data_IF_854169816793
#
_entry.id   IF_854169816793
#
_cell.length_a   1.000
_cell.length_b   1.000
_cell.length_c   1.000
_cell.angle_alpha   90.00
_cell.angle_beta   90.00
_cell.angle_gamma   90.00
#
_symmetry.space_group_name_H-M   'P 1'
#
loop_
_entity.id
_entity.type
_entity.pdbx_description
1 polymer ?
#
# COMPACT_ATOMS: atom_id res chain seq x y z
N UNK A 1 25.17 3.23 -8.40
CA UNK A 1 24.49 2.68 -7.69
C UNK A 1 23.05 2.25 -8.28
N UNK A 2 23.29 0.69 -8.99
CA UNK A 2 21.86 -0.10 -9.59
C UNK A 2 21.85 -1.51 -8.65
N UNK A 3 21.21 -0.99 -7.43
CA UNK A 3 21.53 -2.02 -6.22
C UNK A 3 20.48 -3.43 -6.85
N UNK A 4 19.35 -3.01 -7.51
CA UNK A 4 18.40 -3.78 -8.06
C UNK A 4 18.85 -4.60 -9.33
N UNK A 5 19.40 -4.19 -9.98
CA UNK A 5 19.92 -5.02 -11.30
C UNK A 5 20.24 -6.57 -10.73
N UNK A 6 20.98 -6.53 -9.92
CA UNK A 6 21.12 -8.44 -9.63
C UNK A 6 19.82 -8.66 -9.39
N UNK A 7 19.23 -8.72 -8.59
CA UNK A 7 17.75 -9.44 -8.22
C UNK A 7 16.65 -9.55 -9.60
N UNK A 8 16.76 -8.60 -10.48
CA UNK A 8 15.96 -8.93 -11.87
C UNK A 8 16.51 -9.73 -12.63
N UNK A 9 18.21 -9.43 -12.66
CA UNK A 9 18.71 -10.46 -13.91
C UNK A 9 18.80 -11.92 -13.02
N UNK A 10 18.56 -12.19 -12.10
CA UNK A 10 18.83 -13.57 -11.10
C UNK A 10 17.12 -13.79 -10.54
N UNK A 11 16.42 -13.38 -11.17
CA UNK A 11 15.13 -13.17 -10.69
C UNK A 11 14.82 -15.04 -10.34
N UNK A 12 14.72 -15.49 -11.57
CA UNK A 12 14.72 -17.47 -11.47
C UNK A 12 15.61 -18.18 -10.39
N UNK A 13 16.54 -17.66 -10.21
CA UNK A 13 17.30 -18.31 -9.00
C UNK A 13 16.92 -17.88 -7.60
N UNK A 14 16.20 -16.39 -7.58
CA UNK A 14 16.06 -15.37 -6.45
C UNK A 14 15.24 -16.30 -6.00
N UNK A 15 13.73 -16.71 -6.49
CA UNK A 15 12.39 -16.98 -6.06
C UNK A 15 12.27 -18.67 -5.85
N UNK A 16 13.41 -19.41 -6.11
CA UNK A 16 13.88 -20.86 -5.64
C UNK A 16 13.23 -20.88 -3.91
N UNK A 17 13.87 -19.96 -3.33
CA UNK A 17 14.35 -20.49 -1.96
C UNK A 17 14.20 -19.24 -0.93
N UNK A 18 13.65 -19.25 0.06
CA UNK A 18 13.83 -17.90 1.03
C UNK A 18 15.33 -17.65 1.21
N UNK A 19 16.11 -18.93 1.54
CA UNK A 19 17.55 -18.47 1.47
C UNK A 19 18.59 -18.25 0.31
N UNK A 20 17.57 -18.74 -0.49
CA UNK A 20 18.14 -18.01 -2.40
C UNK A 20 18.10 -16.44 -2.24
N UNK A 21 16.89 -16.02 -1.53
CA UNK A 21 16.73 -14.44 -1.80
C UNK A 21 17.60 -14.03 -0.51
N UNK A 22 17.47 -14.49 0.88
CA UNK A 22 18.13 -13.88 1.74
C UNK A 22 19.78 -13.67 1.01
N UNK A 23 20.73 -14.42 0.32
CA UNK A 23 21.94 -14.41 -0.38
C UNK A 23 21.73 -13.54 -1.08
N UNK A 24 20.73 -13.59 -2.04
CA UNK A 24 20.67 -12.56 -3.13
C UNK A 24 20.88 -11.04 -2.64
N UNK A 25 20.02 -11.17 -1.62
CA UNK A 25 19.60 -9.12 -1.12
C UNK A 25 20.45 -9.14 0.43
N UNK A 26 21.86 -10.06 0.78
CA UNK A 26 22.40 -9.72 1.30
C UNK A 26 23.78 -8.83 1.36
N UNK A 27 23.99 -9.00 -0.14
CA UNK A 27 24.94 -8.18 -0.67
C UNK A 27 24.32 -6.60 -1.40
N UNK A 28 23.13 -6.47 -1.52
CA UNK A 28 22.28 -5.45 -2.08
C UNK A 28 22.48 -4.19 -1.24
N UNK A 29 23.09 -3.03 -1.01
CA UNK A 29 22.87 -1.88 -0.13
C UNK A 29 21.50 -1.03 -0.86
N UNK A 30 20.95 -1.01 0.16
CA UNK A 30 19.25 -0.33 -0.39
C UNK A 30 19.80 1.06 0.75
N UNK A 31 19.98 2.21 -0.56
CA UNK A 31 19.91 3.29 0.40
C UNK A 31 18.89 3.83 0.97
N UNK A 32 18.15 3.22 1.39
CA UNK A 32 16.64 3.97 1.67
C UNK A 32 16.27 2.73 2.48
N UNK A 33 16.48 2.45 3.69
CA UNK A 33 15.68 0.88 4.58
C UNK A 33 14.34 1.53 5.55
N UNK A 34 13.76 3.71 5.33
CA UNK A 34 13.02 3.61 6.21
C UNK A 34 12.08 4.10 5.49
N UNK A 35 10.63 4.08 6.17
CA UNK A 35 9.76 4.00 5.44
C UNK A 35 9.27 5.59 5.27
N UNK A 36 8.88 6.49 4.32
CA UNK A 36 8.90 8.26 4.47
C UNK A 36 8.03 8.57 5.76
N UNK A 37 7.75 9.65 5.99
CA UNK A 37 6.93 10.08 6.61
C UNK A 37 5.97 10.63 6.59
N UNK A 38 5.54 10.24 5.08
CA UNK A 38 4.24 10.07 4.88
C UNK A 38 3.59 8.64 4.86
N UNK A 39 4.17 7.77 4.99
CA UNK A 39 3.77 6.61 5.38
C UNK A 39 3.88 6.06 6.54
N UNK A 40 4.68 6.46 7.61
CA UNK A 40 4.95 5.97 8.63
C UNK A 40 4.19 6.94 9.40
N UNK A 41 4.01 8.39 9.38
CA UNK A 41 3.44 9.25 10.00
C UNK A 41 4.53 9.73 11.33
N UNK A 42 5.76 9.04 10.93
CA UNK A 42 6.97 9.43 12.22
C UNK A 42 6.92 8.09 13.15
N UNK A 43 5.92 7.03 12.75
CA UNK A 43 5.77 6.27 13.81
C UNK A 43 6.64 4.99 13.35
N UNK A 44 7.40 4.20 14.64
CA UNK A 44 8.33 2.86 14.55
C UNK A 44 7.24 1.71 13.76
N UNK A 45 7.30 0.78 12.98
CA UNK A 45 6.68 -0.19 12.45
C UNK A 45 5.75 0.31 11.50
N UNK A 46 5.37 1.34 11.23
CA UNK A 46 4.90 1.77 10.43
C UNK A 46 5.17 1.76 9.03
N UNK A 47 3.98 2.09 7.95
CA UNK A 47 4.50 2.21 6.42
C UNK A 47 4.46 1.39 5.72
N UNK A 48 4.42 -0.21 6.25
CA UNK A 48 4.28 -1.24 5.13
C UNK A 48 2.70 -1.27 4.63
N UNK A 49 1.98 -1.47 4.64
CA UNK A 49 0.62 -1.15 4.44
C UNK A 49 0.82 0.08 2.81
N UNK A 50 0.83 1.19 3.37
CA UNK A 50 1.49 2.64 2.49
C UNK A 50 1.85 2.26 1.22
N UNK A 51 3.36 1.59 2.00
CA UNK A 51 4.35 1.01 0.50
C UNK A 51 3.43 0.62 -0.07
N UNK A 52 2.78 -0.74 0.32
CA UNK A 52 2.36 -1.71 -0.19
C UNK A 52 1.12 -1.35 -1.57
N UNK A 53 0.95 -0.32 -1.31
CA UNK A 53 -0.72 0.41 -1.67
C UNK A 53 0.17 1.15 -2.76
N UNK A 54 1.38 2.22 -2.46
CA UNK A 54 1.93 2.35 -3.84
C UNK A 54 2.49 1.32 -4.39
N UNK A 55 3.54 0.37 -4.02
CA UNK A 55 3.83 -0.81 -5.01
C UNK A 55 2.80 -1.69 -6.14
N UNK A 56 1.37 -1.48 -5.49
CA UNK A 56 -0.02 -1.98 -6.47
C UNK A 56 -0.42 -1.32 -7.46
N UNK A 57 -0.12 0.23 -6.61
CA UNK A 57 0.04 1.35 -8.21
C UNK A 57 1.11 1.24 -9.29
N UNK A 58 2.21 1.19 -8.97
CA UNK A 58 3.34 1.20 -9.82
C UNK A 58 2.97 0.18 -10.37
N UNK A 59 2.69 -1.00 -10.03
CA UNK A 59 2.80 -2.23 -11.04
C UNK A 59 1.65 -2.00 -11.66
N UNK A 60 0.14 -1.29 -11.47
CA UNK A 60 -1.02 -1.01 -12.28
C UNK A 60 -0.36 -0.04 -13.37
N UNK A 61 0.07 1.14 -13.15
CA UNK A 61 0.75 2.06 -14.42
C UNK A 61 1.74 1.17 -15.32
N UNK A 62 2.57 0.51 -14.61
CA UNK A 62 3.72 0.09 -15.29
C UNK A 62 2.88 -1.16 -16.57
N UNK A 63 2.11 -1.38 -15.59
CA UNK A 63 1.27 -2.87 -17.30
C UNK A 63 1.33 -2.10 -17.99
N UNK A 64 0.41 -0.03 -18.08
CA UNK A 64 0.13 0.26 -19.17
C UNK A 64 1.09 0.73 -19.76
N UNK A 65 2.18 0.96 -19.29
CA UNK A 65 3.56 1.78 -19.81
C UNK A 65 4.30 0.61 -20.63
N UNK A 66 4.31 -0.50 -20.19
CA UNK A 66 5.03 -1.99 -20.95
C UNK A 66 3.60 -2.10 -22.31
N UNK A 67 2.59 -2.47 -21.77
CA UNK A 67 1.62 -2.60 -22.99
C UNK A 67 1.27 -1.66 -24.12
N UNK A 68 2.37 -0.36 -24.37
CA UNK A 68 1.99 0.80 -24.99
C UNK A 68 2.77 0.08 -25.86
N UNK A 69 4.55 -0.16 -25.17
CA UNK A 69 5.98 -0.29 -26.20
C UNK A 69 5.90 -2.07 -26.79
N UNK A 70 5.04 -2.79 -26.01
CA UNK A 70 5.24 -4.26 -26.33
C UNK A 70 4.54 -4.70 -27.52
N UNK A 71 4.83 -6.06 -28.18
CA UNK A 71 3.81 -6.58 -29.64
C UNK A 71 2.56 -6.94 -28.96
N UNK A 72 1.36 -7.16 -30.09
CA UNK A 72 0.55 -7.91 -29.41
C UNK A 72 0.45 -9.00 -28.52
N UNK A 73 1.64 -9.80 -28.91
CA UNK A 73 1.55 -11.27 -28.45
C UNK A 73 2.24 -10.66 -27.05
N UNK A 74 2.86 -10.02 -26.53
CA UNK A 74 3.85 -9.69 -25.20
C UNK A 74 3.12 -9.28 -24.53
N UNK A 75 1.31 -8.30 -24.80
CA UNK A 75 0.60 -7.57 -23.96
C UNK A 75 0.14 -8.34 -22.35
N UNK A 76 -0.05 -8.12 -21.48
CA UNK A 76 -0.34 -8.82 -20.03
C UNK A 76 -2.05 -8.07 -19.98
N UNK A 77 -2.62 -8.53 -20.02
CA UNK A 77 -4.56 -8.48 -19.85
C UNK A 77 -4.75 -7.47 -18.50
N UNK A 78 -5.09 -6.90 -18.64
CA UNK A 78 -5.99 -6.29 -17.38
C UNK A 78 -6.49 -6.82 -16.18
N UNK A 79 -7.28 -7.94 -16.40
CA UNK A 79 -7.55 -8.90 -15.83
C UNK A 79 -6.51 -9.75 -15.20
N UNK A 80 -5.19 -10.25 -15.75
CA UNK A 80 -4.65 -11.03 -15.51
C UNK A 80 -3.54 -10.74 -14.46
N UNK A 81 -3.26 -8.86 -14.98
CA UNK A 81 -2.67 -8.15 -13.78
C UNK A 81 -3.23 -8.25 -12.26
N UNK A 82 -4.75 -8.24 -12.18
CA UNK A 82 -5.70 -7.93 -11.03
C UNK A 82 -5.74 -9.32 -10.57
N UNK A 83 -5.88 -10.35 -11.14
CA UNK A 83 -5.80 -11.44 -10.74
C UNK A 83 -4.34 -12.17 -9.19
N UNK A 84 -3.46 -11.53 -10.23
CA UNK A 84 -2.08 -11.32 -9.66
C UNK A 84 -1.98 -10.87 -8.35
N UNK A 85 -2.54 -9.64 -8.64
CA UNK A 85 -2.76 -8.76 -7.55
C UNK A 85 -3.59 -9.03 -6.12
N UNK A 86 -4.73 -9.88 -6.52
CA UNK A 86 -5.42 -10.48 -6.17
C UNK A 86 -4.91 -11.71 -5.15
N UNK A 87 -4.23 -12.36 -5.68
CA UNK A 87 -3.66 -13.49 -5.27
C UNK A 87 -2.46 -13.11 -4.74
N UNK A 88 -1.91 -12.22 -4.67
CA UNK A 88 -0.61 -11.99 -4.02
C UNK A 88 -1.45 -11.28 -2.58
N UNK A 89 -2.36 -10.23 -2.44
CA UNK A 89 -3.37 -10.14 -1.22
C UNK A 89 -3.61 -11.46 -0.58
N UNK A 90 -4.41 -12.40 -1.00
CA UNK A 90 -4.44 -13.52 -0.62
C UNK A 90 -3.51 -14.39 0.22
N UNK A 91 -2.75 -14.60 -0.29
CA UNK A 91 -1.81 -14.94 0.17
C UNK A 91 -0.23 -14.75 0.74
N UNK A 92 -0.31 -13.81 1.43
CA UNK A 92 1.12 -12.82 1.55
C UNK A 92 0.90 -11.52 1.97
N UNK A 93 -0.67 -11.02 2.17
CA UNK A 93 -0.75 -9.68 3.31
C UNK A 93 -1.28 -10.20 4.70
N UNK A 94 -0.60 -9.92 5.39
CA UNK A 94 -0.83 -10.32 6.90
C UNK A 94 -1.92 -9.56 7.25
N UNK A 95 -2.57 -8.99 7.27
CA UNK A 95 -3.79 -8.40 8.04
C UNK A 95 -4.48 -8.83 7.54
N UNK A 96 -5.52 -9.88 8.33
CA UNK A 96 -6.62 -10.52 8.08
C UNK A 96 -7.46 -10.16 7.20
N UNK A 97 -8.09 -8.65 8.43
CA UNK A 97 -9.30 -8.00 7.85
C UNK A 97 -9.35 -7.26 6.60
N UNK A 98 -7.98 -6.63 6.57
CA UNK A 98 -7.98 -5.79 5.43
C UNK A 98 -7.83 -6.60 4.25
N UNK A 99 -7.15 -7.95 4.11
CA UNK A 99 -6.87 -8.92 2.64
C UNK A 99 -8.48 -9.14 2.51
N UNK A 100 -9.14 -9.78 3.44
CA UNK A 100 -10.59 -10.01 3.84
C UNK A 100 -11.61 -9.06 2.81
N UNK A 101 -11.35 -7.85 3.28
CA UNK A 101 -12.25 -7.01 2.57
C UNK A 101 -11.61 -7.13 1.16
N UNK A 102 -10.55 -6.56 0.90
CA UNK A 102 -9.49 -6.63 -0.78
C UNK A 102 -10.21 -7.41 -1.59
N UNK A 103 -10.04 -8.73 -1.14
CA UNK A 103 -10.73 -9.59 -1.75
C UNK A 103 -12.33 -9.59 -2.19
N UNK A 104 -13.02 -9.14 -1.20
CA UNK A 104 -14.24 -8.73 -1.07
C UNK A 104 -14.87 -8.10 -2.14
N UNK A 105 -14.12 -6.83 -2.62
CA UNK A 105 -14.28 -5.88 -3.33
C UNK A 105 -13.83 -6.56 -4.66
N UNK A 106 -13.00 -7.41 -4.94
CA UNK A 106 -12.61 -7.91 -6.07
C UNK A 106 -13.34 -9.03 -6.35
N UNK A 107 -13.70 -9.71 -5.48
CA UNK A 107 -14.49 -10.97 -5.93
C UNK A 107 -16.37 -11.07 -6.20
N UNK A 108 -16.54 -9.91 -5.47
CA UNK A 108 -17.96 -9.22 -5.67
C UNK A 108 -17.83 -8.19 -6.76
N UNK A 109 -16.79 -7.57 -7.41
CA UNK A 109 -16.86 -7.08 -8.71
C UNK A 109 -17.50 -5.43 -8.20
N UNK A 110 -16.84 -4.98 -7.18
CA UNK A 110 -16.88 -3.53 -7.11
C UNK A 110 -16.28 -2.90 -7.84
N UNK A 111 -16.34 -1.21 -7.69
CA UNK A 111 -15.92 -0.59 -8.68
C UNK A 111 -16.27 -0.95 -10.09
N UNK A 112 -17.17 -1.88 -10.86
CA UNK A 112 -17.30 -2.47 -12.17
C UNK A 112 -16.02 -3.21 -12.18
N UNK A 113 -15.35 -3.41 -11.58
CA UNK A 113 -14.38 -5.14 -11.68
C UNK A 113 -14.65 -5.62 -13.11
N UNK A 114 -15.64 -5.91 -12.97
CA UNK A 114 -15.53 -7.23 -13.84
C UNK A 114 -15.88 -6.97 -14.69
N UNK A 115 -16.58 -5.78 -15.13
CA UNK A 115 -16.98 -4.94 -16.72
C UNK A 115 -15.81 -4.05 -17.28
N UNK A 116 -14.76 -3.87 -15.91
CA UNK A 116 -13.41 -2.45 -16.40
C UNK A 116 -12.44 -3.86 -16.97
N UNK A 117 -12.47 -4.25 -16.64
CA UNK A 117 -10.63 -5.73 -16.53
C UNK A 117 -11.40 -6.35 -17.54
N UNK A 118 -10.49 -6.79 -18.32
CA UNK A 118 -10.86 -7.34 -19.61
C UNK A 118 -9.70 -8.22 -19.90
N UNK A 119 -10.16 -9.76 -19.81
CA UNK A 119 -8.81 -10.41 -20.60
C UNK A 119 -8.26 -10.27 -22.03
N UNK A 120 -9.26 -9.98 -22.76
CA UNK A 120 -8.74 -9.30 -24.02
C UNK A 120 -8.01 -8.44 -24.32
N UNK A 121 -6.68 -8.83 -24.67
CA UNK A 121 -5.53 -7.71 -24.94
C UNK A 121 -5.47 -7.21 -26.33
N UNK A 122 -6.47 -7.34 -27.13
CA UNK A 122 -7.00 -6.86 -28.41
C UNK A 122 -7.34 -5.16 -28.00
N UNK A 123 -7.96 -5.31 -27.22
CA UNK A 123 -8.72 -3.67 -26.21
C UNK A 123 -7.48 -2.44 -26.74
N UNK A 124 -8.57 -1.33 -26.83
CA UNK A 124 -7.67 -0.41 -27.23
C UNK A 124 -6.89 0.34 -26.20
N UNK A 125 -5.92 1.29 -26.27
CA UNK A 125 -5.29 1.85 -24.85
C UNK A 125 -6.52 2.04 -23.75
N UNK A 126 -7.62 2.37 -24.30
CA UNK A 126 -8.55 3.15 -23.35
C UNK A 126 -8.96 1.79 -22.43
N UNK A 127 -8.85 0.84 -23.09
CA UNK A 127 -9.08 -0.15 -21.70
C UNK A 127 -8.16 -0.38 -20.71
N UNK A 128 -6.75 -0.44 -21.44
CA UNK A 128 -5.27 -0.91 -20.52
C UNK A 128 -5.58 0.50 -18.94
N UNK A 129 -5.95 1.41 -19.07
CA UNK A 129 -6.14 2.69 -17.79
C UNK A 129 -6.98 1.93 -17.11
N UNK A 130 -7.72 1.17 -17.35
CA UNK A 130 -8.94 0.38 -16.22
C UNK A 130 -8.67 -0.12 -15.46
N UNK A 131 -7.95 -0.75 -15.03
CA UNK A 131 -6.60 -1.14 -13.77
C UNK A 131 -6.33 -0.52 -13.10
N UNK A 132 -5.52 0.20 -13.26
CA UNK A 132 -4.82 2.18 -12.32
C UNK A 132 -6.32 2.66 -11.92
N UNK A 133 -7.10 2.57 -12.57
CA UNK A 133 -8.52 3.67 -12.70
C UNK A 133 -8.97 2.70 -11.16
N UNK A 134 -9.65 1.45 -11.74
CA UNK A 134 -9.80 0.45 -10.52
C UNK A 134 -9.75 0.84 -8.90
N UNK A 135 -8.42 0.52 -9.17
CA UNK A 135 -7.21 0.01 -7.49
C UNK A 135 -7.00 1.31 -6.88
N UNK A 136 -7.48 2.53 -7.93
CA UNK A 136 -7.92 4.43 -7.13
C UNK A 136 -9.02 4.06 -6.60
N UNK A 137 -10.30 3.43 -7.08
CA UNK A 137 -11.43 3.67 -6.51
C UNK A 137 -11.27 2.58 -5.62
N UNK A 138 -11.01 1.91 -4.91
CA UNK A 138 -10.87 0.35 -4.04
C UNK A 138 -9.94 1.25 -3.31
N UNK A 139 -8.99 1.84 -3.17
CA UNK A 139 -8.05 2.38 -2.35
C UNK A 139 -8.93 3.60 -1.80
N UNK A 140 -9.29 4.18 -2.39
CA UNK A 140 -10.47 5.53 -1.89
C UNK A 140 -11.46 4.68 -1.00
N UNK A 141 -11.89 3.81 -1.59
CA UNK A 141 -13.10 3.07 -0.17
C UNK A 141 -12.59 2.39 0.80
N UNK A 142 -11.06 2.26 0.56
CA UNK A 142 -10.78 1.59 1.85
C UNK A 142 -10.43 2.88 2.89
N UNK A 143 -10.47 3.89 2.21
CA UNK A 143 -9.79 5.40 3.13
C UNK A 143 -11.35 6.13 4.05
N UNK A 144 -12.37 5.55 3.02
CA UNK A 144 -13.71 6.01 3.63
C UNK A 144 -14.07 5.31 4.62
N UNK A 145 -13.77 3.80 4.61
CA UNK A 145 -13.64 3.06 5.81
C UNK A 145 -13.10 3.45 6.37
N UNK A 146 -12.14 3.27 6.69
CA UNK A 146 -10.80 3.14 7.59
C UNK A 146 -11.37 4.83 8.49
N UNK A 147 -12.08 5.80 7.98
CA UNK A 147 -12.35 7.05 8.72
C UNK A 147 -13.79 6.63 9.63
N UNK A 148 -14.64 6.02 8.90
CA UNK A 148 -15.95 5.45 9.84
C UNK A 148 -15.30 4.95 10.33
N UNK A 149 -14.36 3.71 10.57
CA UNK A 149 -13.90 3.01 11.13
C UNK A 149 -13.05 3.50 13.06
N UNK A 150 -12.14 4.83 12.79
CA UNK A 150 -11.71 5.63 13.50
C UNK A 150 -12.92 6.43 14.28
N UNK A 151 -13.99 7.19 13.64
CA UNK A 151 -14.84 7.86 14.26
C UNK A 151 -15.62 6.78 15.20
N UNK A 152 -16.29 5.48 14.53
CA UNK A 152 -16.64 4.40 15.35
C UNK A 152 -16.01 4.17 17.00
N UNK A 153 -14.25 3.60 16.93
CA UNK A 153 -13.53 3.60 17.93
C UNK A 153 -13.38 4.85 18.39
N UNK A 154 -13.26 6.31 17.84
CA UNK A 154 -13.58 7.57 19.28
C UNK A 154 -14.57 7.70 19.54
N UNK A 155 -15.82 7.25 19.74
CA UNK A 155 -17.10 7.68 20.01
C UNK A 155 -17.62 8.90 19.05
N UNK A 156 -17.46 9.27 17.85
CA UNK A 156 -17.45 10.45 17.55
C UNK A 156 -18.81 10.36 16.13
N UNK A 157 -19.75 11.10 15.72
CA UNK A 157 -20.09 11.12 15.14
C UNK A 157 -19.85 10.84 13.25
N UNK A 158 -20.67 10.17 12.66
CA UNK A 158 -20.44 9.82 11.40
C UNK A 158 -19.52 11.32 10.47
N UNK A 159 -18.79 10.86 9.92
CA UNK A 159 -17.92 11.81 9.17
C UNK A 159 -18.96 12.71 8.37
N UNK A 160 -18.44 13.75 8.13
CA UNK A 160 -19.16 14.78 6.98
C UNK A 160 -18.63 14.58 5.64
N UNK A 161 -19.31 15.18 4.68
CA UNK A 161 -18.97 15.24 3.31
C UNK A 161 -17.38 15.69 3.07
N UNK A 162 -17.22 16.69 3.73
CA UNK A 162 -16.03 17.37 3.48
C UNK A 162 -14.67 16.32 4.35
N UNK A 163 -14.77 15.42 5.38
CA UNK A 163 -14.15 14.74 6.04
C UNK A 163 -13.82 13.95 5.05
N UNK A 164 -15.01 13.27 4.12
CA UNK A 164 -15.09 11.99 3.05
C UNK A 164 -14.33 12.54 2.31
N UNK A 165 -14.50 14.00 1.91
CA UNK A 165 -13.64 14.43 0.57
C UNK A 165 -12.22 14.73 0.81
N UNK A 166 -11.60 15.03 2.11
CA UNK A 166 -10.26 14.88 2.46
C UNK A 166 -9.49 13.68 2.46
N UNK A 167 -10.14 12.70 3.18
CA UNK A 167 -9.71 11.14 3.17
C UNK A 167 -9.47 11.07 1.50
N UNK A 168 -9.98 10.94 0.52
CA UNK A 168 -9.80 10.92 -1.11
C UNK A 168 -9.22 11.40 -1.61
N UNK A 169 -7.67 10.45 -2.06
CA UNK A 169 -7.11 10.67 -3.17
C UNK A 169 -7.08 11.11 -4.59
N UNK A 170 -6.58 11.35 -5.42
CA UNK A 170 -5.74 12.96 -5.25
C UNK A 170 -7.05 13.74 -4.67
N UNK A 171 -6.35 14.77 -3.38
CA UNK A 171 -6.59 15.58 -2.92
C UNK A 171 -6.91 16.96 -4.17
N UNK A 172 -8.09 17.73 -4.25
CA UNK A 172 -8.03 18.93 -5.18
C UNK A 172 -7.98 19.51 -4.89
N UNK A 173 -6.93 19.94 -3.94
CA UNK A 173 -5.78 20.96 -4.54
C UNK A 173 -4.26 20.16 -4.70
N UNK A 174 -4.45 19.09 -5.07
CA UNK A 174 -3.30 18.28 -5.67
C UNK A 174 -3.61 17.92 -7.20
N UNK A 175 -5.09 17.70 -7.69
CA UNK A 175 -5.69 17.41 -8.92
C UNK A 175 -7.28 18.08 -9.27
N UNK A 176 -6.90 19.17 -9.13
CA UNK A 176 -8.00 20.04 -8.92
C UNK A 176 -9.45 19.82 -10.43
N UNK A 177 -8.32 19.33 -11.27
CA UNK A 177 -9.17 19.09 -12.17
C UNK A 177 -9.62 17.30 -12.37
N UNK A 178 -9.01 16.79 -11.54
CA UNK A 178 -9.55 14.98 -11.05
C UNK A 178 -11.05 15.62 -10.28
N UNK A 179 -11.69 16.79 -10.05
CA UNK A 179 -12.89 16.65 -9.39
C UNK A 179 -13.95 17.00 -10.13
N UNK A 180 -15.16 17.20 -10.26
CA UNK A 180 -16.30 17.89 -10.94
C UNK A 180 -16.97 18.48 -9.60
N UNK A 181 -17.92 19.27 -10.29
CA UNK A 181 -18.75 20.15 -9.85
C UNK A 181 -19.95 19.43 -9.00
N UNK A 182 -20.49 18.62 -8.69
CA UNK A 182 -20.70 17.33 -8.58
C UNK A 182 -20.36 16.42 -6.93
N UNK A 183 -18.79 16.44 -7.24
CA UNK A 183 -17.69 15.96 -6.41
C UNK A 183 -17.29 14.63 -6.55
N UNK A 184 -17.99 14.15 -7.70
CA UNK A 184 -17.07 12.83 -8.34
C UNK A 184 -16.11 13.30 -9.26
N UNK A 185 -15.90 11.81 -9.85
CA UNK A 185 -14.07 12.15 -10.20
C UNK A 185 -14.10 12.60 -11.99
N UNK A 186 -13.70 12.53 -12.89
CA UNK A 186 -12.47 12.82 -14.35
C UNK A 186 -11.97 11.28 -13.85
N UNK A 187 -12.56 10.53 -14.94
CA UNK A 187 -11.48 8.72 -15.18
C UNK A 187 -10.37 9.35 -16.04
N UNK A 188 -10.70 10.27 -16.69
CA UNK A 188 -9.16 10.84 -17.76
C UNK A 188 -8.31 11.50 -16.25
N UNK A 189 -9.04 12.53 -15.77
CA UNK A 189 -7.67 13.51 -15.11
C UNK A 189 -6.74 12.52 -14.12
N UNK A 190 -8.24 11.55 -13.44
CA UNK A 190 -7.30 11.01 -12.66
C UNK A 190 -6.52 10.05 -12.76
N UNK A 191 -6.55 9.43 -14.45
CA UNK A 191 -5.50 8.60 -14.89
C UNK A 191 -4.36 9.33 -15.42
N UNK A 192 -4.53 10.71 -15.49
CA UNK A 192 -2.98 11.48 -15.88
C UNK A 192 -2.56 11.73 -14.95
N UNK A 193 -3.11 12.01 -13.66
CA UNK A 193 -2.16 11.93 -12.11
C UNK A 193 -1.80 10.96 -11.95
N UNK A 194 -2.76 9.86 -11.98
CA UNK A 194 -1.88 8.70 -11.69
C UNK A 194 -0.89 8.06 -12.44
N UNK A 195 -0.80 8.16 -13.60
CA UNK A 195 0.12 7.90 -14.52
C UNK A 195 2.04 8.99 -14.23
N UNK A 196 1.20 10.37 -13.75
CA UNK A 196 2.27 11.53 -13.48
C UNK A 196 2.68 11.08 -11.55
N UNK A 197 2.32 10.60 -11.23
CA UNK A 197 2.43 10.52 -9.41
C UNK A 197 3.49 8.83 -9.68
N UNK A 198 2.97 7.45 -10.57
CA UNK A 198 3.55 5.96 -10.79
C UNK A 198 4.01 5.75 -11.68
N UNK A 199 4.43 6.72 -12.77
CA UNK A 199 4.91 6.41 -13.61
C UNK A 199 6.06 6.42 -13.71
N UNK A 200 6.70 5.63 -15.36
CA UNK A 200 8.41 6.26 -15.12
C UNK A 200 8.68 7.30 -15.47
N UNK A 201 7.92 8.45 -15.99
CA UNK A 201 8.31 9.99 -15.46
C UNK A 201 7.88 10.44 -14.45
N UNK A 202 7.38 10.12 -13.77
CA UNK A 202 7.11 10.19 -12.18
C UNK A 202 8.42 10.41 -11.30
N UNK A 203 8.87 9.16 -11.49
CA UNK A 203 9.95 8.47 -10.52
C UNK A 203 10.94 9.40 -11.01
N UNK A 204 11.41 9.79 -12.46
CA UNK A 204 12.26 11.03 -12.73
C UNK A 204 11.90 12.51 -12.51
N UNK A 205 10.88 12.68 -11.95
CA UNK A 205 10.50 14.13 -11.61
C UNK A 205 10.42 14.18 -10.19
N UNK A 206 10.31 13.12 -9.13
CA UNK A 206 10.61 12.97 -7.79
C UNK A 206 12.14 12.64 -7.61
N UNK A 207 12.71 12.30 -8.25
CA UNK A 207 13.94 12.65 -8.20
C UNK A 207 14.62 13.13 -8.23
N UNK A 208 14.19 14.52 -8.92
CA UNK A 208 14.73 15.71 -9.58
C UNK A 208 14.52 16.80 -8.59
N UNK A 209 13.02 16.57 -7.95
CA UNK A 209 12.68 17.59 -7.01
C UNK A 209 13.59 17.11 -6.30
N UNK A 210 13.59 15.99 -5.63
CA UNK A 210 14.34 15.31 -4.28
C UNK A 210 15.64 16.19 -4.26
N UNK A 211 16.65 16.22 -5.78
CA UNK A 211 17.70 16.45 -5.48
C UNK A 211 17.93 18.31 -5.59
N UNK A 212 16.59 18.66 -6.53
CA UNK A 212 16.16 20.07 -6.05
C UNK A 212 16.27 20.75 -4.53
N UNK A 213 15.12 19.67 -3.99
CA UNK A 213 15.16 20.21 -2.44
C UNK A 213 16.33 20.24 -1.98
N UNK A 214 17.21 19.02 -1.86
CA UNK A 214 18.56 18.99 -1.13
C UNK A 214 19.40 20.20 -1.65
N UNK A 215 19.40 20.57 -2.85
CA UNK A 215 19.97 21.74 -3.12
C UNK A 215 19.82 23.00 -2.59
N UNK A 216 18.20 23.31 -2.51
CA UNK A 216 17.41 24.08 -1.91
C UNK A 216 17.92 24.17 -0.31
N UNK A 217 17.95 22.75 0.43
CA UNK A 217 18.10 22.69 1.84
C UNK A 217 19.44 22.92 1.86
N UNK A 218 20.94 22.66 1.11
CA UNK A 218 21.93 23.06 1.65
C UNK A 218 22.70 24.51 1.43
N UNK A 219 21.33 25.15 0.64
CA UNK A 219 21.39 26.51 0.75
C UNK A 219 20.75 27.43 1.66
N UNK A 220 20.10 26.47 2.70
CA UNK A 220 19.42 27.77 3.75
C UNK A 220 20.32 27.23 4.88
N UNK A 221 21.72 27.78 5.07
CA UNK A 221 22.75 28.36 6.45
C UNK A 221 22.05 29.62 6.63
N UNK A 222 21.01 30.24 6.50
CA UNK A 222 20.75 31.31 6.80
C UNK A 222 19.31 31.91 6.41
N UNK A 223 18.60 31.54 7.65
CA UNK A 223 17.30 31.94 8.05
C UNK A 223 16.67 31.57 9.05
N UNK A 224 16.37 32.01 10.16
CA UNK A 224 15.95 31.25 10.95
C UNK A 224 14.29 30.99 11.68
N UNK A 225 14.08 30.37 12.16
CA UNK A 225 12.80 30.65 13.37
C UNK A 225 11.36 30.41 12.62
N UNK A 226 11.01 29.21 12.62
CA UNK A 226 9.73 29.00 12.59
C UNK A 226 9.39 27.96 14.28
N UNK A 227 8.86 28.61 14.60
CA UNK A 227 8.10 28.19 16.04
C UNK A 227 7.19 27.10 15.72
N UNK A 228 7.51 25.73 15.56
CA UNK A 228 6.13 24.50 15.96
C UNK A 228 6.17 24.48 17.43
N UNK A 229 4.51 24.97 17.39
CA UNK A 229 3.70 25.15 18.63
C UNK A 229 3.68 23.35 19.23
N UNK A 230 4.98 23.20 20.28
CA UNK A 230 4.58 21.83 21.07
C UNK A 230 3.24 22.14 22.30
N UNK A 231 2.50 20.64 21.74
CA UNK A 231 0.98 21.05 22.63
C UNK A 231 1.68 19.74 23.01
N UNK A 232 2.22 19.42 24.83
CA UNK A 232 2.15 18.63 26.02
C UNK A 232 1.63 17.41 25.75
N UNK A 233 2.65 16.33 25.76
CA UNK A 233 2.11 15.27 26.46
C UNK A 233 1.61 14.95 27.58
N UNK A 234 0.55 13.66 27.57
CA UNK A 234 -0.10 13.46 28.81
C UNK A 234 0.54 11.68 28.62
N UNK A 235 1.69 11.45 29.38
CA UNK A 235 1.58 10.77 29.97
C UNK A 235 0.37 9.14 30.11
N UNK A 236 0.89 8.05 29.41
CA UNK A 236 0.45 6.96 30.88
C UNK A 236 1.64 5.63 29.60
N UNK A 237 2.07 5.13 30.18
CA UNK A 237 2.94 3.46 29.77
C UNK A 237 3.33 2.85 31.05
N UNK A 238 3.62 1.60 31.46
CA UNK A 238 2.94 0.60 30.93
C UNK A 238 2.20 -0.71 32.13
N UNK A 239 1.26 -1.32 31.79
CA UNK A 239 1.10 -2.37 32.45
C UNK A 239 0.30 -3.37 31.58
N UNK A 240 0.73 -3.79 30.65
CA UNK A 240 0.75 -5.08 30.32
C UNK A 240 1.46 -6.20 29.16
N UNK A 241 2.90 -6.16 30.31
CA UNK A 241 4.02 -7.19 29.53
C UNK A 241 4.52 -8.20 30.61
N UNK A 242 3.44 -8.51 31.50
CA UNK A 242 3.91 -9.54 32.78
C UNK A 242 2.63 -10.61 32.66
N UNK A 243 1.64 -10.27 31.53
CA UNK A 243 0.51 -11.72 31.58
C UNK A 243 0.74 -12.74 30.87
N UNK A 244 1.88 -12.70 29.72
CA UNK A 244 1.59 -13.75 28.48
C UNK A 244 2.39 -14.97 29.16
N UNK A 245 3.80 -14.54 30.07
CA UNK A 245 4.19 -16.24 30.48
C UNK A 245 3.66 -16.73 31.63
N UNK A 246 2.74 -16.18 32.34
CA UNK A 246 2.14 -16.55 33.30
C UNK A 246 0.52 -17.82 32.95
N UNK A 247 0.06 -17.20 31.65
CA UNK A 247 -1.18 -17.53 30.76
C UNK A 247 -0.90 -19.03 30.36
N UNK A 248 0.62 -18.77 29.64
CA UNK A 248 1.22 -20.11 29.13
C UNK A 248 1.75 -21.21 29.86
N UNK A 249 2.04 -20.54 31.08
CA UNK A 249 2.49 -21.62 32.04
C UNK A 249 1.33 -22.78 32.71
N UNK A 250 0.24 -21.88 33.33
CA UNK A 250 -1.11 -22.41 33.71
C UNK A 250 -1.67 -23.32 32.30
N UNK A 251 -1.51 -23.02 31.03
CA UNK A 251 -2.17 -23.39 30.14
C UNK A 251 -1.33 -24.80 30.26
N UNK A 252 0.37 -25.18 29.79
CA UNK A 252 1.33 -26.23 30.19
C UNK A 252 0.67 -26.69 30.84
N UNK A 253 0.42 -26.54 32.39
CA UNK A 253 0.10 -27.18 33.66
C UNK A 253 -1.14 -28.00 33.53
N UNK A 254 -2.12 -27.14 33.24
CA UNK A 254 -3.40 -28.06 32.82
C UNK A 254 -3.27 -29.11 31.82
N UNK A 255 -2.21 -29.00 30.88
CA UNK A 255 -2.37 -29.86 29.91
C UNK A 255 -1.32 -31.37 30.28
N UNK A 256 -0.05 -31.27 31.09
CA UNK A 256 0.32 -31.99 31.90
C UNK A 256 -0.36 -32.82 33.03
N UNK A 257 -1.44 -32.64 33.86
CA UNK A 257 -2.15 -32.77 33.95
C UNK A 257 -3.47 -33.64 34.20
N UNK A 258 -3.97 -33.29 32.93
CA UNK A 258 -4.97 -33.82 32.05
C UNK A 258 -4.66 -35.27 31.23
N UNK A 259 -3.21 -34.94 31.02
CA UNK A 259 -2.75 -36.44 30.43
C UNK A 259 -2.39 -37.59 31.54
N UNK A 260 -1.80 -36.81 32.65
CA UNK A 260 -1.39 -37.87 33.96
C UNK A 260 -2.83 -38.64 34.27
N UNK A 261 -4.12 -37.62 34.40
CA UNK A 261 -4.92 -38.62 34.99
C UNK A 261 -5.93 -39.44 33.60
N UNK A 262 -5.39 -39.22 32.69
CA UNK A 262 -5.53 -40.59 31.35
C UNK A 262 -4.95 -41.78 31.74
N UNK A 263 -3.72 -41.68 32.42
CA UNK A 263 -2.86 -42.51 32.20
C UNK A 263 -3.16 -43.32 33.61
N UNK A 264 -3.72 -42.83 34.57
CA UNK A 264 -4.21 -43.73 35.93
C UNK A 264 -5.44 -44.38 35.52
N UNK A 265 -6.61 -44.25 34.59
CA UNK A 265 -7.83 -44.89 34.28
C UNK A 265 -7.69 -45.73 32.97
N UNK A 266 -6.32 -46.41 32.97
CA UNK A 266 -6.13 -47.58 31.99
C UNK A 266 -5.06 -48.29 33.18
#
# INVERSE_FOLDING_TARGET
NLGWTPLLLKFDDVVQSEDALREAIEHVRFERNDWSLACSYGQPHKGYTCGLWALLHIATVGVVETNETQSSSKKVSTAHAADIMRNFIEHFFDCKECREYFLKMYDECFFGRCKRLSTDTSLLKESTRELPLWLSKAHNAVNVRLLRERRSRENKPMPTREEVKSVRWPHETECPHCWQEDGTWDDNEVYKHLKSEYGSSGFKQSKLNKQGLERLITHEGELANISVVEHSQSSLIPLAALLVPGIFWLFRQKLRNDAIGRSKER
#
